data_IF_822142840233
#
_entry.id   IF_822142840233
#
_cell.length_a   1.000
_cell.length_b   1.000
_cell.length_c   1.000
_cell.angle_alpha   90.00
_cell.angle_beta   90.00
_cell.angle_gamma   90.00
#
_symmetry.space_group_name_H-M   'P 1'
#
loop_
_entity.id
_entity.type
_entity.pdbx_description
1 polymer ?
#
# COMPACT_ATOMS: atom_id res chain seq x y z
N UNK A 1 -20.85 30.50 1.41
CA UNK A 1 -19.68 30.45 2.64
C UNK A 1 -18.94 28.97 1.92
N UNK A 2 -18.12 29.16 1.48
CA UNK A 2 -16.94 28.12 1.55
C UNK A 2 -16.33 28.08 2.64
N UNK A 3 -16.72 26.76 3.06
CA UNK A 3 -16.96 25.80 4.34
C UNK A 3 -14.96 25.75 4.03
N UNK A 4 -14.08 26.73 4.78
CA UNK A 4 -12.43 26.19 4.67
C UNK A 4 -12.33 24.95 5.44
N UNK A 5 -12.38 23.73 4.56
CA UNK A 5 -12.19 22.74 5.16
C UNK A 5 -10.59 22.55 5.58
N UNK A 6 -9.85 23.05 6.47
CA UNK A 6 -8.85 22.73 7.30
C UNK A 6 -8.15 21.38 8.04
N UNK A 7 -8.78 20.60 6.82
CA UNK A 7 -7.88 19.12 6.86
C UNK A 7 -6.06 19.25 7.55
N UNK A 8 -5.90 19.45 8.49
CA UNK A 8 -4.76 19.63 8.76
C UNK A 8 -3.59 18.82 8.39
N UNK A 9 -4.03 17.55 8.20
CA UNK A 9 -2.92 16.10 7.90
C UNK A 9 -3.29 16.02 6.17
N UNK A 10 -3.97 17.07 5.54
CA UNK A 10 -4.40 16.79 4.04
C UNK A 10 -3.27 16.09 3.05
N UNK A 11 -2.28 17.62 3.53
CA UNK A 11 -1.02 17.30 2.90
C UNK A 11 0.41 16.06 3.02
N UNK A 12 0.21 15.90 4.29
CA UNK A 12 0.68 14.71 4.42
C UNK A 12 0.35 13.58 4.03
N UNK A 13 -1.53 13.14 3.92
CA UNK A 13 -2.05 11.89 3.22
C UNK A 13 -1.70 11.91 1.67
N UNK A 14 -1.33 13.73 1.65
CA UNK A 14 -0.69 13.70 -0.35
C UNK A 14 0.70 12.91 -0.27
N UNK A 15 1.34 13.11 0.01
CA UNK A 15 2.81 12.76 0.58
C UNK A 15 2.84 11.67 0.67
N UNK A 16 1.81 10.83 1.42
CA UNK A 16 1.79 9.81 2.03
C UNK A 16 1.46 8.42 1.00
N UNK A 17 0.50 8.95 0.17
CA UNK A 17 -0.22 8.06 -0.75
C UNK A 17 1.42 8.48 -1.93
N UNK A 18 1.90 9.41 -2.75
CA UNK A 18 2.61 9.28 -3.63
C UNK A 18 3.77 8.39 -3.36
N UNK A 19 3.68 8.41 -1.62
CA UNK A 19 5.18 7.69 -1.44
C UNK A 19 5.04 6.08 -1.87
N UNK A 20 3.92 5.71 -1.44
CA UNK A 20 3.65 4.46 -1.28
C UNK A 20 3.13 3.60 -2.81
N UNK A 21 2.58 4.85 -3.56
CA UNK A 21 2.39 4.34 -4.96
C UNK A 21 4.02 3.89 -5.75
N UNK A 22 4.79 4.84 -5.42
CA UNK A 22 6.33 4.91 -5.86
C UNK A 22 6.71 3.87 -5.36
N UNK A 23 6.90 3.86 -4.24
CA UNK A 23 7.25 2.28 -3.62
C UNK A 23 6.86 0.82 -3.67
N UNK A 24 5.04 0.99 -4.77
CA UNK A 24 4.47 -0.45 -4.92
C UNK A 24 5.66 -0.24 -6.56
N UNK A 25 5.52 0.97 -6.77
CA UNK A 25 5.66 0.15 -8.56
C UNK A 25 7.78 -0.28 -8.38
N UNK A 26 7.89 0.53 -7.30
CA UNK A 26 9.46 -0.11 -7.03
C UNK A 26 9.65 -1.53 -6.54
N UNK A 27 9.21 -1.98 -5.90
CA UNK A 27 8.87 -3.57 -5.10
C UNK A 27 8.21 -4.32 -6.36
N UNK A 28 7.37 -3.63 -7.16
CA UNK A 28 7.14 -4.60 -8.17
C UNK A 28 8.01 -4.49 -9.31
N UNK A 29 8.40 -3.67 -9.78
CA UNK A 29 9.98 -3.47 -10.80
C UNK A 29 10.96 -4.86 -10.02
N UNK A 30 11.62 -4.54 -9.18
CA UNK A 30 12.37 -5.16 -8.26
C UNK A 30 11.81 -6.52 -8.41
N UNK A 31 10.47 -7.28 -8.00
CA UNK A 31 10.07 -8.35 -8.15
C UNK A 31 10.36 -9.12 -9.82
N UNK A 32 9.78 -7.99 -10.67
CA UNK A 32 9.88 -8.58 -11.73
C UNK A 32 11.69 -8.43 -12.81
N UNK A 33 12.21 -8.12 -12.21
CA UNK A 33 13.74 -8.06 -12.51
C UNK A 33 14.38 -9.27 -12.04
N UNK A 34 13.95 -9.52 -10.88
CA UNK A 34 14.37 -10.91 -10.00
C UNK A 34 14.27 -11.88 -11.10
N UNK A 35 12.81 -12.06 -11.07
CA UNK A 35 12.38 -13.21 -12.53
C UNK A 35 13.16 -13.61 -13.85
N UNK A 36 13.82 -12.65 -14.58
CA UNK A 36 14.21 -12.15 -15.41
C UNK A 36 15.54 -12.60 -15.31
N UNK A 37 16.50 -12.16 -14.00
CA UNK A 37 17.98 -12.21 -13.70
C UNK A 37 18.12 -13.95 -13.22
N UNK A 38 17.18 -14.56 -12.81
CA UNK A 38 17.30 -15.59 -11.63
C UNK A 38 16.50 -16.81 -13.05
N UNK A 39 15.74 -16.77 -13.52
CA UNK A 39 14.62 -17.31 -14.71
C UNK A 39 15.33 -16.78 -16.22
N UNK A 40 15.94 -17.07 -16.67
CA UNK A 40 16.58 -16.87 -18.64
C UNK A 40 15.01 -17.78 -18.84
N UNK A 41 14.23 -17.09 -19.44
CA UNK A 41 13.17 -17.64 -20.36
C UNK A 41 13.21 -18.79 -21.05
N UNK A 42 14.68 -18.70 -21.68
CA UNK A 42 14.61 -20.25 -22.34
C UNK A 42 14.70 -21.35 -21.93
N UNK A 43 14.91 -21.78 -20.76
CA UNK A 43 14.73 -22.96 -20.02
C UNK A 43 13.55 -23.39 -19.34
N UNK A 44 12.34 -22.85 -19.09
CA UNK A 44 10.96 -23.06 -18.66
C UNK A 44 10.86 -23.98 -20.26
N UNK A 45 10.81 -24.37 -20.93
CA UNK A 45 10.10 -24.51 -22.43
C UNK A 45 10.50 -25.94 -22.19
N UNK A 46 11.43 -26.43 -21.49
CA UNK A 46 11.76 -27.63 -21.35
C UNK A 46 11.26 -29.07 -20.52
N UNK A 47 10.81 -28.88 -19.44
CA UNK A 47 10.33 -29.46 -18.08
C UNK A 47 8.76 -29.33 -17.54
N UNK A 48 8.59 -31.03 -17.22
CA UNK A 48 7.37 -31.08 -17.14
C UNK A 48 7.22 -29.99 -15.42
N UNK A 49 5.59 -29.45 -15.79
CA UNK A 49 5.61 -28.56 -14.77
C UNK A 49 5.18 -29.71 -13.37
N UNK A 50 6.37 -29.58 -12.51
CA UNK A 50 6.29 -29.95 -10.96
C UNK A 50 5.62 -29.13 -10.07
N UNK A 51 5.21 -29.63 -9.01
CA UNK A 51 3.96 -28.88 -7.96
C UNK A 51 4.65 -27.56 -7.47
N UNK A 52 6.28 -27.65 -7.31
CA UNK A 52 6.85 -26.60 -6.54
C UNK A 52 6.89 -25.57 -7.38
N UNK A 53 6.97 -25.33 -8.95
CA UNK A 53 7.05 -24.52 -9.51
C UNK A 53 5.69 -23.41 -9.85
N UNK A 54 4.23 -24.61 -9.79
CA UNK A 54 2.64 -23.65 -9.42
C UNK A 54 2.51 -23.26 -8.33
N UNK A 55 3.32 -23.90 -7.20
CA UNK A 55 3.38 -23.02 -5.89
C UNK A 55 4.12 -21.75 -6.09
N UNK A 56 5.28 -22.07 -6.59
CA UNK A 56 6.48 -20.33 -6.71
C UNK A 56 5.36 -19.22 -8.04
N UNK A 57 4.88 -20.09 -8.59
CA UNK A 57 4.11 -18.75 -9.86
C UNK A 57 2.55 -18.29 -9.06
N UNK A 58 2.18 -19.26 -8.18
CA UNK A 58 0.89 -18.65 -7.17
C UNK A 58 0.74 -17.86 -6.46
N UNK A 59 2.23 -18.05 -5.74
CA UNK A 59 2.77 -17.05 -4.76
C UNK A 59 3.33 -15.84 -5.52
N UNK A 60 3.94 -15.97 -6.65
CA UNK A 60 4.48 -14.81 -7.29
C UNK A 60 3.08 -13.78 -7.84
N UNK A 61 2.01 -15.16 -8.82
CA UNK A 61 0.78 -13.98 -8.68
C UNK A 61 0.06 -12.99 -7.41
N UNK A 62 0.15 -14.20 -6.56
CA UNK A 62 -0.71 -13.19 -4.98
C UNK A 62 0.22 -11.49 -5.17
N UNK A 63 1.76 -12.10 -4.96
CA UNK A 63 2.83 -10.85 -4.21
C UNK A 63 2.19 -9.33 -5.53
N UNK A 64 1.71 -10.07 -6.83
CA UNK A 64 1.57 -9.04 -8.08
C UNK A 64 -0.17 -8.00 -7.37
N UNK A 65 -0.76 -9.03 -7.27
CA UNK A 65 -2.17 -8.66 -7.13
C UNK A 65 -1.94 -7.66 -6.00
N UNK A 66 -1.14 -7.88 -4.64
CA UNK A 66 -1.01 -7.45 -3.45
C UNK A 66 -0.65 -6.11 -4.06
N UNK A 67 0.10 -6.22 -4.80
CA UNK A 67 1.21 -4.57 -5.19
C UNK A 67 0.42 -3.64 -5.97
N UNK A 68 -0.74 -4.37 -6.56
CA UNK A 68 -1.90 -3.51 -7.85
C UNK A 68 -2.91 -3.19 -6.61
N UNK A 69 -3.19 -3.60 -6.01
CA UNK A 69 -4.47 -3.48 -5.30
C UNK A 69 -3.68 -2.43 -4.07
N UNK A 70 -2.14 -2.54 -3.66
CA UNK A 70 -1.94 -1.40 -2.39
C UNK A 70 -2.15 -0.10 -3.75
N UNK A 71 -1.53 0.08 -5.07
CA UNK A 71 -0.97 1.18 -5.96
C UNK A 71 -2.66 1.85 -6.25
N UNK A 72 -3.87 0.87 -6.54
CA UNK A 72 -5.34 1.13 -6.47
C UNK A 72 -5.74 2.27 -5.62
N UNK A 73 -5.45 1.25 -4.55
CA UNK A 73 -6.03 2.24 -2.79
C UNK A 73 -5.31 3.15 -2.91
N UNK A 74 -3.86 3.45 -3.14
CA UNK A 74 -3.33 4.94 -2.38
C UNK A 74 -3.87 5.67 -3.45
N UNK A 75 -3.97 5.51 -5.00
CA UNK A 75 -4.38 6.26 -6.27
C UNK A 75 -5.97 7.13 -5.83
N UNK A 76 -6.91 6.29 -5.58
CA UNK A 76 -7.87 6.18 -5.24
C UNK A 76 -8.01 7.28 -3.43
N UNK A 77 -7.10 7.07 -2.58
CA UNK A 77 -6.99 7.98 -1.66
C UNK A 77 -6.64 9.04 -2.09
N UNK A 78 -5.49 9.07 -2.87
CA UNK A 78 -4.89 10.49 -3.19
C UNK A 78 -6.07 11.59 -4.07
N UNK A 79 -6.12 10.92 -5.03
CA UNK A 79 -7.62 11.55 -5.83
C UNK A 79 -8.65 12.39 -5.13
N UNK A 80 -9.00 11.81 -4.06
CA UNK A 80 -10.03 11.50 -3.23
C UNK A 80 -10.01 13.21 -2.29
N UNK A 81 -8.65 13.04 -1.93
CA UNK A 81 -7.92 14.14 -0.65
C UNK A 81 -7.45 15.45 -1.48
N UNK A 82 -6.72 15.34 -3.15
CA UNK A 82 -6.62 16.15 -3.68
C UNK A 82 -7.53 17.17 -4.41
N UNK A 83 -8.44 16.30 -4.91
CA UNK A 83 -9.97 16.57 -5.96
C UNK A 83 -10.99 17.67 -4.84
N UNK A 84 -10.49 17.64 -3.40
CA UNK A 84 -11.18 18.33 -2.36
C UNK A 84 -12.50 18.14 -2.86
N UNK A 85 -12.92 16.99 -3.09
CA UNK A 85 -14.18 16.86 -3.55
C UNK A 85 -15.46 17.26 -2.35
N UNK A 86 -16.69 17.75 -2.17
CA UNK A 86 -17.46 18.11 -1.55
C UNK A 86 -17.35 17.00 -0.36
N UNK A 87 -17.67 15.58 -0.94
CA UNK A 87 -18.36 14.61 -0.19
C UNK A 87 -17.63 13.73 0.92
N UNK A 88 -17.07 14.83 1.92
CA UNK A 88 -16.56 13.73 3.52
C UNK A 88 -16.89 12.48 3.47
N UNK A 89 -17.64 12.13 3.33
CA UNK A 89 -18.01 10.76 3.65
C UNK A 89 -17.17 9.53 2.94
N UNK A 90 -16.87 9.82 1.02
CA UNK A 90 -16.47 9.14 0.66
C UNK A 90 -14.94 9.13 0.64
N UNK A 91 -14.39 10.40 1.23
CA UNK A 91 -13.09 10.51 1.49
C UNK A 91 -13.12 9.06 2.93
N UNK A 92 -13.70 9.54 3.67
CA UNK A 92 -13.63 8.69 4.81
C UNK A 92 -13.78 7.16 4.61
N UNK A 93 -14.75 6.90 3.90
CA UNK A 93 -14.43 5.50 2.94
C UNK A 93 -13.24 5.03 2.48
N UNK A 94 -13.03 6.00 1.55
CA UNK A 94 -11.36 5.62 0.99
C UNK A 94 -10.28 5.65 1.78
N UNK A 95 -10.22 6.75 2.71
CA UNK A 95 -9.68 6.49 4.08
C UNK A 95 -9.25 4.97 4.83
N UNK A 96 -10.42 4.65 5.19
CA UNK A 96 -10.69 3.53 5.83
C UNK A 96 -10.44 2.18 4.97
N UNK A 97 -10.94 2.33 4.13
CA UNK A 97 -10.12 0.77 2.86
C UNK A 97 -8.39 0.91 3.02
N UNK A 98 -8.14 2.10 2.84
CA UNK A 98 -6.33 3.00 2.16
C UNK A 98 -5.72 1.84 3.97
N UNK A 99 -6.43 2.42 5.35
CA UNK A 99 -5.94 1.88 6.52
C UNK A 99 -5.81 -0.06 6.60
N UNK A 100 -7.21 -0.26 6.06
CA UNK A 100 -7.37 -2.22 6.06
C UNK A 100 -6.22 -2.11 5.78
N UNK A 101 -6.50 -2.04 4.12
CA UNK A 101 -5.49 -2.81 2.89
C UNK A 101 -3.42 -2.52 3.54
N UNK A 102 -3.62 -1.37 3.96
CA UNK A 102 -2.07 -1.20 4.41
C UNK A 102 -1.73 -1.29 5.53
N UNK A 103 -2.75 -2.17 6.48
CA UNK A 103 -2.66 -2.69 8.01
C UNK A 103 -2.50 -4.24 7.52
N UNK A 104 -3.05 -4.63 6.66
CA UNK A 104 -3.07 -5.94 6.46
C UNK A 104 -1.59 -6.35 5.00
N UNK A 105 -1.61 -5.08 4.33
CA UNK A 105 -0.02 -5.31 3.86
C UNK A 105 1.25 -5.29 4.81
N UNK A 106 1.11 -4.54 5.92
CA UNK A 106 2.05 -4.45 6.91
C UNK A 106 2.59 -5.51 7.69
N UNK A 107 1.31 -6.23 7.90
CA UNK A 107 1.20 -8.16 8.35
C UNK A 107 1.56 -8.99 7.44
N UNK A 108 1.57 -8.86 6.33
CA UNK A 108 2.06 -9.50 5.35
C UNK A 108 3.91 -8.95 5.49
N UNK A 109 3.97 -8.29 4.81
CA UNK A 109 5.65 -7.26 5.31
C UNK A 109 6.33 -7.87 6.24
N UNK A 110 5.50 -7.78 7.76
CA UNK A 110 6.18 -8.72 8.47
C UNK A 110 6.42 -9.79 8.57
N UNK A 111 5.49 -10.71 8.43
CA UNK A 111 5.32 -12.19 8.21
C UNK A 111 6.88 -12.21 7.69
N UNK A 112 6.97 -11.84 6.20
CA UNK A 112 8.10 -12.00 5.57
C UNK A 112 9.20 -12.08 6.03
N UNK A 113 9.31 -10.68 6.65
CA UNK A 113 10.87 -10.60 7.36
C UNK A 113 11.20 -11.24 8.20
N UNK A 114 10.34 -11.33 9.38
CA UNK A 114 10.19 -12.42 10.40
C UNK A 114 10.39 -14.06 9.52
N UNK A 115 10.13 -14.98 8.19
CA UNK A 115 10.56 -15.80 7.68
C UNK A 115 11.65 -15.52 7.00
N UNK A 116 12.27 -14.43 6.71
CA UNK A 116 13.29 -13.98 5.99
C UNK A 116 14.51 -13.90 7.07
N UNK A 117 14.26 -13.79 7.92
CA UNK A 117 15.51 -13.43 9.44
C UNK A 117 15.63 -15.10 9.99
N UNK A 118 14.52 -15.77 9.46
CA UNK A 118 14.68 -17.06 10.19
C UNK A 118 15.61 -18.41 9.35
N UNK A 119 15.18 -18.12 8.03
CA UNK A 119 15.52 -18.43 6.92
C UNK A 119 17.44 -18.57 6.23
N UNK A 120 18.04 -17.69 7.07
CA UNK A 120 19.39 -17.00 7.14
C UNK A 120 20.54 -17.35 5.57
N UNK A 121 20.81 -16.47 4.61
CA UNK A 121 21.81 -16.63 3.34
C UNK A 121 21.64 -17.06 1.96
N UNK A 122 21.39 -15.81 1.74
CA UNK A 122 20.57 -15.63 0.06
C UNK A 122 21.60 -14.27 -0.19
N UNK A 123 22.79 -14.25 -1.05
CA UNK A 123 23.20 -13.27 -1.46
C UNK A 123 22.68 -12.24 -2.35
N UNK A 124 22.90 -11.34 -2.48
CA UNK A 124 21.89 -10.39 -3.29
C UNK A 124 20.69 -9.48 -2.58
N UNK A 125 20.26 -10.03 -1.75
CA UNK A 125 19.26 -9.39 -0.66
C UNK A 125 18.69 -7.80 -0.31
N UNK A 126 19.89 -7.23 -0.24
CA UNK A 126 20.33 -5.85 0.34
C UNK A 126 19.36 -5.07 0.07
N UNK A 127 19.15 -4.29 -1.45
CA UNK A 127 18.15 -3.71 -1.93
C UNK A 127 17.16 -3.49 -1.54
N UNK A 128 16.22 -5.35 -2.08
CA UNK A 128 15.18 -5.88 -1.10
C UNK A 128 14.95 -5.86 0.12
N UNK A 129 16.09 -5.90 1.13
CA UNK A 129 15.84 -5.49 2.44
C UNK A 129 15.54 -3.80 2.85
N UNK A 130 16.58 -3.03 1.76
CA UNK A 130 16.20 -1.40 1.68
C UNK A 130 14.49 -0.90 1.78
N UNK A 131 14.18 -2.07 0.22
CA UNK A 131 12.65 -1.45 0.12
C UNK A 131 11.34 -1.99 0.69
N UNK A 132 11.82 -2.93 1.84
CA UNK A 132 10.85 -3.82 3.19
C UNK A 132 11.18 -2.60 4.63
N UNK A 133 12.26 -2.24 4.05
CA UNK A 133 12.47 -0.98 5.99
C UNK A 133 11.50 -0.07 4.97
N UNK A 134 11.64 0.28 4.13
CA UNK A 134 11.28 1.77 3.68
C UNK A 134 10.05 1.81 3.66
N UNK A 135 9.04 0.61 3.09
CA UNK A 135 8.07 0.13 2.73
C UNK A 135 7.15 -0.06 4.47
N UNK A 136 7.56 -0.55 5.57
CA UNK A 136 7.51 -0.93 6.80
C UNK A 136 7.41 0.72 7.76
N UNK A 137 8.53 1.53 7.48
CA UNK A 137 8.63 2.93 7.76
C UNK A 137 7.14 3.80 7.47
N UNK A 138 7.40 3.55 6.12
CA UNK A 138 6.06 4.52 5.51
C UNK A 138 4.58 4.23 5.66
N UNK A 139 4.45 2.74 5.71
CA UNK A 139 3.21 2.29 6.22
C UNK A 139 3.17 2.50 7.84
N UNK A 140 3.77 2.25 8.75
CA UNK A 140 3.38 2.82 9.79
C UNK A 140 3.10 4.31 10.31
N UNK A 141 4.25 5.18 8.99
CA UNK A 141 3.57 6.76 9.01
C UNK A 141 2.37 6.75 8.32
N UNK A 142 2.31 6.61 7.12
CA UNK A 142 0.82 6.72 6.73
C UNK A 142 -0.26 5.55 7.69
N UNK A 143 -0.52 4.72 7.96
CA UNK A 143 -1.61 4.37 9.34
C UNK A 143 -1.46 5.60 10.37
N UNK A 144 -1.03 6.15 10.89
CA UNK A 144 -0.66 6.78 11.66
C UNK A 144 -1.60 8.69 10.95
N UNK A 145 -0.86 9.17 10.20
CA UNK A 145 -1.20 10.57 9.76
C UNK A 145 -2.43 10.55 8.91
N UNK A 146 -3.22 8.98 8.01
CA UNK A 146 -4.30 8.57 7.87
C UNK A 146 -5.35 9.04 8.74
N UNK A 147 -4.72 8.10 10.11
CA UNK A 147 -5.50 7.86 11.59
C UNK A 147 -6.10 9.18 11.59
N UNK A 148 -5.22 9.91 11.93
CA UNK A 148 -5.81 11.47 12.62
C UNK A 148 -6.79 12.53 11.14
N UNK A 149 -6.54 12.07 9.56
CA UNK A 149 -7.44 12.30 8.98
C UNK A 149 -8.46 11.80 8.92
N UNK A 150 -8.67 10.83 9.46
CA UNK A 150 -9.88 9.95 9.58
C UNK A 150 -10.58 10.50 11.03
N UNK A 151 -10.20 11.19 11.68
CA UNK A 151 -10.27 11.78 12.82
C UNK A 151 -10.82 13.27 12.77
N UNK A 152 -10.15 13.80 11.74
CA UNK A 152 -10.55 15.36 11.61
C UNK A 152 -11.79 14.90 10.74
N UNK A 153 -12.30 14.41 9.79
CA UNK A 153 -13.29 14.16 8.78
C UNK A 153 -14.73 13.66 9.56
N UNK A 154 -14.20 12.65 10.87
CA UNK A 154 -15.32 12.46 11.54
C UNK A 154 -15.92 13.70 12.53
N UNK A 155 -14.77 14.63 12.72
CA UNK A 155 -15.41 16.08 13.23
C UNK A 155 -16.29 16.81 13.04
N UNK A 156 -15.98 16.99 11.86
CA UNK A 156 -16.74 17.89 10.84
C UNK A 156 -18.16 17.21 10.40
N UNK A 157 -18.28 15.97 10.04
CA UNK A 157 -19.39 15.20 9.99
C UNK A 157 -20.38 15.51 11.39
N UNK A 158 -20.13 15.13 12.31
CA UNK A 158 -20.58 15.48 13.51
C UNK A 158 -20.90 16.97 13.56
N UNK A 159 -19.87 18.21 13.27
CA UNK A 159 -20.82 19.48 13.28
C UNK A 159 -21.48 19.89 12.30
N UNK A 160 -21.58 19.55 11.23
CA UNK A 160 -22.40 19.77 9.95
C UNK A 160 -23.70 18.70 10.17
N UNK A 161 -24.20 17.75 11.27
CA UNK A 161 -25.14 16.98 11.90
C UNK A 161 -26.07 18.18 12.80
N UNK A 162 -25.36 18.98 13.50
CA UNK A 162 -25.35 19.81 14.98
C UNK A 162 -26.10 20.73 14.01
N UNK A 163 -26.02 21.32 12.98
CA UNK A 163 -26.14 22.54 12.09
C UNK A 163 -27.08 22.57 11.61
N UNK A 164 -28.26 21.34 11.00
CA UNK A 164 -29.15 21.02 10.43
C UNK A 164 -29.93 19.99 11.47
N UNK A 165 -30.31 20.20 12.47
CA UNK A 165 -31.59 19.43 12.97
C UNK A 165 -32.56 19.71 12.17
N UNK A 166 -33.05 18.38 11.61
CA UNK A 166 -33.87 18.08 11.01
C UNK A 166 -35.51 17.87 12.12
#
# INVERSE_FOLDING_TARGET
MEVETNWRDKDFVLVVTVLDIVLGVLIFGFHVSRLFVVNPVFEIVATPYTASLLISIAFWLFLFSLNILQIFVAFRLFLRVKESEPDVIWSLQSARVWLKVSGFLLAIVLLKVFIFLLLENQPGQTFGWILLVAEMFLKVAGLYFVKEFIDDLKSEISQTQFQHPI
#
